data_IF_202199305039
#
_entry.id   IF_202199305039
#
_cell.length_a   1.000
_cell.length_b   1.000
_cell.length_c   1.000
_cell.angle_alpha   90.00
_cell.angle_beta   90.00
_cell.angle_gamma   90.00
#
_symmetry.space_group_name_H-M   'P 1'
#
loop_
_entity.id
_entity.type
_entity.pdbx_description
1 polymer ?
#
# COMPACT_ATOMS: atom_id res chain seq x y z
N UNK A 1 -10.68 28.30 -1.27
CA UNK A 1 -10.74 27.83 0.00
C UNK A 1 -9.91 27.01 1.01
N UNK A 2 -9.56 27.45 2.24
CA UNK A 2 -8.60 26.63 3.01
C UNK A 2 -9.39 25.78 3.42
N UNK A 3 -9.31 24.37 3.33
CA UNK A 3 -10.05 23.21 3.79
C UNK A 3 -9.72 23.36 5.59
N UNK A 4 -10.58 23.82 6.22
CA UNK A 4 -10.57 23.95 7.71
C UNK A 4 -10.73 22.73 8.41
N UNK A 5 -11.03 21.55 7.51
CA UNK A 5 -11.12 20.22 8.13
C UNK A 5 -9.94 19.62 8.75
N UNK A 6 -8.61 19.83 8.21
CA UNK A 6 -7.03 19.71 8.91
C UNK A 6 -6.53 20.84 9.73
N UNK A 7 -6.19 20.49 11.23
CA UNK A 7 -5.40 20.84 11.47
C UNK A 7 -4.45 20.18 11.98
N UNK A 8 -3.31 20.25 10.79
CA UNK A 8 -1.98 19.55 10.10
C UNK A 8 -0.98 19.89 11.47
N UNK A 9 -0.67 18.57 11.93
CA UNK A 9 0.50 19.04 13.33
C UNK A 9 1.89 18.55 12.94
N UNK A 10 2.51 19.09 13.01
CA UNK A 10 4.22 18.51 12.39
C UNK A 10 4.68 17.30 13.26
N UNK A 11 5.14 16.29 12.34
CA UNK A 11 5.64 15.29 12.93
C UNK A 11 6.75 16.19 13.69
N UNK A 12 6.92 14.89 14.97
CA UNK A 12 8.09 14.80 16.32
C UNK A 12 9.23 14.35 15.17
N UNK A 13 10.21 15.39 15.93
CA UNK A 13 11.75 14.94 15.03
C UNK A 13 12.18 13.68 14.90
N UNK A 14 12.08 13.01 16.46
CA UNK A 14 12.98 11.81 16.69
C UNK A 14 12.30 10.81 16.18
N UNK A 15 10.38 11.11 16.41
CA UNK A 15 9.72 10.27 15.56
C UNK A 15 9.91 9.73 13.81
N UNK A 16 10.28 11.17 13.05
CA UNK A 16 10.07 11.15 11.88
C UNK A 16 11.80 10.79 11.62
N UNK A 17 13.18 10.42 12.10
CA UNK A 17 13.98 10.46 11.75
C UNK A 17 13.49 8.33 12.11
N UNK A 18 13.37 7.42 13.02
CA UNK A 18 13.25 6.35 13.09
C UNK A 18 12.33 6.01 11.95
N UNK A 19 11.07 6.76 11.71
CA UNK A 19 10.02 6.34 10.68
C UNK A 19 11.20 6.83 9.03
N UNK A 20 11.61 7.20 9.09
CA UNK A 20 12.42 7.29 7.88
C UNK A 20 13.55 5.98 7.60
N UNK A 21 14.11 5.91 8.68
CA UNK A 21 14.98 4.86 8.83
C UNK A 21 14.50 3.48 8.78
N UNK A 22 12.99 3.18 9.19
CA UNK A 22 12.25 2.27 8.69
C UNK A 22 12.03 2.09 7.11
N UNK A 23 11.86 2.96 6.73
CA UNK A 23 10.92 3.54 5.53
C UNK A 23 12.24 3.06 4.55
N UNK A 24 13.82 3.05 4.82
CA UNK A 24 14.89 3.14 4.14
C UNK A 24 14.91 1.81 4.22
N UNK A 25 15.51 1.14 5.58
CA UNK A 25 15.62 -0.25 5.65
C UNK A 25 14.60 -1.32 5.02
N UNK A 26 13.47 -0.92 4.93
CA UNK A 26 12.32 -1.98 4.53
C UNK A 26 11.91 -2.09 3.29
N UNK A 27 11.62 -0.50 2.70
CA UNK A 27 11.84 -0.29 0.92
C UNK A 27 12.45 0.34 0.30
N UNK A 28 13.05 1.18 0.42
CA UNK A 28 14.49 1.43 -0.52
C UNK A 28 15.38 0.26 -0.14
N UNK A 29 15.82 -0.26 0.49
CA UNK A 29 16.67 -1.20 0.48
C UNK A 29 15.96 -2.38 -0.09
N UNK A 30 15.51 -3.03 0.09
CA UNK A 30 14.56 -3.99 -0.62
C UNK A 30 14.56 -3.11 -2.32
N UNK A 31 13.90 -2.75 -2.89
CA UNK A 31 14.50 -2.70 -4.02
C UNK A 31 15.87 -2.05 -4.59
N UNK A 32 16.25 -1.83 -3.68
CA UNK A 32 18.06 -1.71 -4.13
C UNK A 32 18.79 -3.03 -4.12
N UNK A 33 18.33 -4.17 -3.41
CA UNK A 33 18.55 -5.26 -3.38
C UNK A 33 18.66 -6.15 -4.25
N UNK A 34 17.02 -5.89 -4.99
CA UNK A 34 16.53 -7.20 -6.10
C UNK A 34 17.07 -6.61 -7.41
N UNK A 35 16.55 -4.57 -7.59
CA UNK A 35 16.63 -4.17 -9.04
C UNK A 35 17.84 -3.45 -8.75
N UNK A 36 18.82 -3.14 -8.15
CA UNK A 36 19.88 -2.44 -7.67
C UNK A 36 19.62 -1.03 -7.63
N UNK A 37 20.62 -0.28 -7.11
CA UNK A 37 20.98 0.99 -6.78
C UNK A 37 20.22 1.90 -8.01
N UNK A 38 20.28 1.79 -8.93
CA UNK A 38 20.01 2.41 -10.54
C UNK A 38 18.62 2.59 -10.55
N UNK A 39 18.20 1.42 -10.50
CA UNK A 39 16.66 1.13 -10.43
C UNK A 39 15.83 2.08 -9.40
N UNK A 40 16.17 2.50 -8.29
CA UNK A 40 15.33 2.74 -7.34
C UNK A 40 15.73 4.60 -7.42
N UNK A 41 17.42 5.04 -7.81
CA UNK A 41 17.26 6.67 -7.93
C UNK A 41 16.93 7.50 -8.88
N UNK A 42 16.32 6.21 -10.06
CA UNK A 42 15.15 6.89 -11.25
C UNK A 42 14.00 6.86 -11.08
N UNK A 43 13.11 6.20 -10.47
CA UNK A 43 11.88 6.33 -9.81
C UNK A 43 11.37 6.58 -8.72
N UNK A 44 12.64 6.20 -7.43
CA UNK A 44 11.81 6.56 -6.19
C UNK A 44 11.69 8.15 -5.94
N UNK A 45 10.52 8.95 -5.43
CA UNK A 45 10.06 10.36 -5.10
C UNK A 45 11.34 10.94 -4.59
N UNK A 46 11.41 11.73 -4.92
CA UNK A 46 12.66 12.95 -4.10
C UNK A 46 12.29 13.30 -3.10
N UNK A 47 10.90 13.63 -2.16
CA UNK A 47 10.55 14.05 -1.01
C UNK A 47 9.62 13.29 -0.36
N UNK A 48 9.88 12.91 0.99
CA UNK A 48 9.21 12.64 1.66
C UNK A 48 8.47 13.57 2.82
N UNK A 49 7.11 13.89 2.66
CA UNK A 49 6.61 14.83 3.57
C UNK A 49 5.99 14.09 4.64
N UNK A 50 6.56 14.14 6.10
CA UNK A 50 6.15 13.84 7.43
C UNK A 50 5.40 14.33 8.04
N UNK A 51 3.64 14.07 8.32
CA UNK A 51 3.02 14.87 8.84
C UNK A 51 2.54 14.21 10.63
N UNK A 52 2.85 15.16 11.08
CA UNK A 52 2.57 14.21 12.62
C UNK A 52 1.03 13.72 13.21
N UNK A 53 -0.18 14.62 12.92
CA UNK A 53 -1.37 14.42 12.90
C UNK A 53 -2.02 13.52 11.43
N UNK A 54 -3.24 12.52 12.50
CA UNK A 54 -4.38 12.09 10.72
C UNK A 54 -4.22 12.71 9.50
N UNK A 55 -5.10 12.20 8.62
CA UNK A 55 -5.70 13.03 7.72
C UNK A 55 -6.81 12.40 7.45
N UNK A 56 -7.81 13.44 6.86
CA UNK A 56 -9.08 12.47 6.94
C UNK A 56 -9.31 13.15 5.22
N UNK A 57 -9.85 12.14 4.16
CA UNK A 57 -10.72 12.50 3.12
C UNK A 57 -11.93 13.30 3.52
N UNK A 58 -13.11 13.74 2.43
CA UNK A 58 -14.24 14.41 2.42
C UNK A 58 -15.73 13.50 3.26
N UNK A 59 -15.00 12.55 3.01
CA UNK A 59 -16.17 11.06 3.12
C UNK A 59 -15.71 10.79 4.87
N UNK A 60 -14.48 11.12 5.40
CA UNK A 60 -14.13 11.11 7.14
C UNK A 60 -13.03 9.71 6.86
N UNK A 61 -12.93 9.01 5.57
CA UNK A 61 -11.94 8.44 5.78
C UNK A 61 -10.79 8.56 6.07
N UNK A 62 -9.94 7.63 6.74
CA UNK A 62 -8.30 8.48 7.29
C UNK A 62 -7.51 7.91 5.88
N UNK A 63 -6.49 8.90 5.99
CA UNK A 63 -5.69 8.93 4.59
C UNK A 63 -4.44 8.92 5.26
N UNK A 64 -3.74 7.38 4.66
CA UNK A 64 -2.45 7.13 5.34
C UNK A 64 -1.41 7.74 4.70
N UNK A 65 -1.56 7.66 3.67
CA UNK A 65 -0.29 8.25 2.44
C UNK A 65 -1.07 9.12 1.34
N UNK A 66 -0.15 9.50 0.34
CA UNK A 66 -0.60 9.96 -0.73
C UNK A 66 1.04 10.38 -1.83
N UNK A 67 0.79 9.97 -2.88
CA UNK A 67 1.79 10.43 -4.05
C UNK A 67 1.41 11.47 -4.72
N UNK A 68 1.92 12.70 -5.00
CA UNK A 68 1.81 13.90 -5.67
C UNK A 68 3.06 13.80 -6.99
N UNK A 69 2.31 12.71 -7.90
CA UNK A 69 2.59 13.17 -9.70
C UNK A 69 4.33 12.37 -9.66
N UNK A 70 4.56 11.31 -8.74
CA UNK A 70 5.50 10.69 -8.85
C UNK A 70 6.84 11.30 -8.56
N UNK A 71 6.77 13.07 -7.09
CA UNK A 71 7.61 13.48 -6.88
C UNK A 71 8.22 13.69 -5.66
N UNK A 72 6.37 13.23 -4.67
CA UNK A 72 6.34 13.30 -3.54
C UNK A 72 5.59 12.23 -3.00
N UNK A 73 5.49 11.88 -1.60
CA UNK A 73 5.01 11.23 -0.85
C UNK A 73 4.91 11.67 0.44
N UNK A 74 3.31 11.66 0.93
CA UNK A 74 2.90 12.36 2.42
C UNK A 74 2.59 11.18 3.17
N UNK A 75 2.93 11.07 4.37
CA UNK A 75 3.02 10.27 4.99
C UNK A 75 2.35 11.04 6.32
N UNK A 76 0.90 10.31 7.36
CA UNK A 76 0.30 10.96 8.35
C UNK A 76 0.40 9.85 9.26
N UNK A 77 0.39 10.74 10.29
CA UNK A 77 -0.09 9.94 12.15
C UNK A 77 1.53 9.66 12.50
N UNK A 78 2.44 10.47 11.68
CA UNK A 78 3.67 9.64 12.82
C UNK A 78 4.17 10.05 13.83
N UNK A 79 3.37 10.84 14.68
CA UNK A 79 3.39 11.12 16.03
C UNK A 79 2.57 10.13 16.93
N UNK A 80 1.44 8.92 16.24
CA UNK A 80 1.28 7.88 16.90
C UNK A 80 2.09 7.01 17.08
N UNK A 81 3.37 7.20 16.25
CA UNK A 81 4.21 6.00 16.52
C UNK A 81 4.62 5.94 17.59
N UNK A 82 5.15 4.53 18.10
CA UNK A 82 5.82 3.68 19.23
C UNK A 82 6.65 2.94 19.00
N UNK A 83 8.32 3.83 19.52
CA UNK A 83 9.05 2.90 18.87
C UNK A 83 9.67 2.56 19.93
N UNK A 84 9.34 2.27 21.03
CA UNK A 84 9.83 1.49 22.17
C UNK A 84 9.47 0.12 21.91
N UNK A 85 8.13 -0.02 21.43
CA UNK A 85 7.29 -1.31 21.16
C UNK A 85 7.14 -1.29 19.82
N UNK A 86 7.34 -1.78 18.82
CA UNK A 86 7.63 -1.55 17.49
C UNK A 86 6.35 -2.68 17.43
N UNK A 87 5.14 -2.21 16.82
CA UNK A 87 4.71 -3.09 16.22
C UNK A 87 4.64 -3.50 14.40
N UNK A 88 5.16 -4.25 14.47
CA UNK A 88 5.02 -4.96 12.37
C UNK A 88 3.90 -4.84 12.04
N UNK A 89 2.58 -4.83 12.45
CA UNK A 89 1.24 -5.06 12.07
C UNK A 89 1.16 -3.52 12.04
N UNK A 90 1.32 -3.06 12.76
CA UNK A 90 0.62 -1.11 12.27
C UNK A 90 1.55 -0.67 11.63
N UNK A 91 2.82 -0.71 11.38
CA UNK A 91 3.28 -0.29 10.73
C UNK A 91 3.47 -0.90 9.17
N UNK A 92 2.82 -1.94 8.91
CA UNK A 92 2.50 -2.46 7.80
C UNK A 92 1.32 -1.85 7.43
N UNK A 93 0.42 -1.39 8.18
CA UNK A 93 -0.83 -0.80 8.09
C UNK A 93 -0.85 0.35 7.28
N UNK A 94 0.04 1.16 8.30
CA UNK A 94 0.06 2.53 7.85
C UNK A 94 1.05 3.29 7.50
N UNK A 95 1.93 2.23 7.07
CA UNK A 95 3.89 2.59 6.45
C UNK A 95 4.08 1.68 5.12
N UNK A 96 4.05 0.85 5.44
CA UNK A 96 4.50 -0.39 4.57
C UNK A 96 4.00 -0.33 3.03
N UNK A 97 2.46 -0.73 3.50
CA UNK A 97 1.77 -1.21 2.03
C UNK A 97 1.52 0.08 1.70
N UNK A 98 1.07 1.55 2.61
CA UNK A 98 1.12 2.75 1.39
C UNK A 98 2.29 2.82 0.66
N UNK A 99 3.89 2.61 1.45
CA UNK A 99 5.17 2.60 0.50
C UNK A 99 4.98 2.14 -1.00
N UNK A 100 4.51 1.06 -0.93
CA UNK A 100 4.77 0.33 -1.97
C UNK A 100 3.70 0.52 -2.79
N UNK A 101 2.28 0.62 -2.29
CA UNK A 101 0.93 1.34 -2.81
C UNK A 101 1.51 2.87 -4.34
N UNK A 102 2.09 3.58 -3.29
CA UNK A 102 2.10 4.80 -4.12
C UNK A 102 3.27 4.57 -4.95
N UNK A 103 4.14 3.83 -4.65
CA UNK A 103 5.33 3.54 -5.49
C UNK A 103 4.86 2.68 -7.06
N UNK A 104 4.01 1.62 -6.61
CA UNK A 104 3.61 1.26 -7.97
C UNK A 104 2.63 1.94 -8.59
N UNK A 105 1.82 3.13 -8.05
CA UNK A 105 1.29 4.58 -8.89
C UNK A 105 2.61 4.39 -9.60
N UNK A 106 3.63 5.20 -9.12
CA UNK A 106 4.76 5.62 -9.98
C UNK A 106 5.29 4.72 -11.13
N UNK A 107 5.55 3.46 -10.90
CA UNK A 107 6.12 2.90 -12.27
C UNK A 107 4.29 3.02 -12.82
N UNK A 108 3.59 2.66 -12.63
CA UNK A 108 2.54 2.35 -13.89
C UNK A 108 2.64 3.81 -14.52
N UNK A 109 2.28 4.91 -14.14
CA UNK A 109 2.33 6.42 -14.61
C UNK A 109 3.72 6.64 -15.62
N UNK A 110 4.76 5.29 -15.60
CA UNK A 110 6.03 6.07 -16.26
C UNK A 110 5.49 4.65 -17.64
N UNK A 111 5.03 3.45 -17.33
CA UNK A 111 4.75 2.45 -17.89
C UNK A 111 3.44 1.89 -17.99
N UNK A 112 2.61 2.30 -18.59
CA UNK A 112 1.14 1.75 -18.48
C UNK A 112 1.05 -0.52 -18.43
N UNK A 113 0.21 -1.00 -17.57
CA UNK A 113 -0.31 -1.77 -17.53
C UNK A 113 -1.00 -2.24 -18.32
N UNK A 114 -1.31 -3.88 -18.75
CA UNK A 114 -2.36 -4.61 -20.03
C UNK A 114 -3.45 -4.06 -19.58
N UNK A 115 -4.50 -3.13 -20.23
CA UNK A 115 -5.91 -2.49 -20.00
C UNK A 115 -6.75 -3.39 -19.97
N UNK A 116 -6.33 -4.90 -20.06
CA UNK A 116 -7.15 -6.00 -19.77
C UNK A 116 -7.37 -6.14 -18.10
N UNK A 117 -6.50 -6.39 -17.39
CA UNK A 117 -6.64 -5.97 -16.18
C UNK A 117 -8.33 -4.98 -15.58
N UNK A 118 -8.27 -4.03 -16.06
CA UNK A 118 -9.81 -2.89 -15.67
C UNK A 118 -10.76 -3.62 -16.42
N UNK A 119 -10.94 -4.74 -17.14
CA UNK A 119 -11.72 -5.27 -17.74
C UNK A 119 -12.55 -6.59 -16.98
N UNK A 120 -11.42 -7.13 -15.84
CA UNK A 120 -11.66 -8.30 -15.26
C UNK A 120 -13.09 -7.76 -14.45
N UNK A 121 -13.06 -6.46 -13.70
CA UNK A 121 -14.22 -6.65 -12.70
C UNK A 121 -14.96 -5.10 -13.06
N UNK A 122 -14.75 -4.88 -14.61
CA UNK A 122 -15.83 -3.73 -15.19
C UNK A 122 -16.81 -4.00 -14.61
N UNK A 123 -17.42 -2.76 -13.96
CA UNK A 123 -18.72 -2.46 -13.75
C UNK A 123 -19.06 -2.73 -12.07
N UNK A 124 -17.83 -3.23 -11.26
CA UNK A 124 -18.07 -3.63 -9.55
C UNK A 124 -17.04 -2.93 -9.04
N UNK A 125 -16.10 -1.66 -9.48
CA UNK A 125 -15.95 -0.60 -9.12
C UNK A 125 -17.05 0.38 -8.57
N UNK A 126 -17.10 1.12 -7.61
CA UNK A 126 -17.73 1.60 -6.72
C UNK A 126 -17.58 3.22 -6.24
N UNK A 127 -16.12 3.72 -6.91
CA UNK A 127 -15.99 4.99 -6.50
C UNK A 127 -15.24 5.27 -4.56
N UNK A 128 -16.01 6.67 -4.62
CA UNK A 128 -16.07 6.94 -3.85
C UNK A 128 -16.45 6.35 -2.14
N UNK A 129 -17.68 5.51 -2.37
CA UNK A 129 -18.25 4.35 -1.68
C UNK A 129 -17.72 3.36 -1.50
N UNK A 130 -16.48 2.88 -1.60
CA UNK A 130 -15.79 1.99 -1.08
C UNK A 130 -15.75 1.29 0.11
N UNK A 131 -15.68 2.48 0.83
CA UNK A 131 -15.58 1.88 2.68
C UNK A 131 -16.88 1.60 3.06
N UNK A 132 -18.36 1.79 2.21
CA UNK A 132 -19.44 0.88 2.68
C UNK A 132 -20.14 0.11 2.24
N UNK A 133 -21.24 -0.33 2.32
CA UNK A 133 -22.17 -1.18 2.09
C UNK A 133 -23.57 -1.04 2.12
N UNK A 134 -24.25 -0.83 1.11
CA UNK A 134 -25.74 -0.87 2.06
C UNK A 134 -26.39 -2.74 1.90
N UNK A 135 -26.50 -3.53 2.78
CA UNK A 135 -27.13 -4.37 2.85
C UNK A 135 -28.37 -4.91 2.26
N UNK A 136 -29.03 -5.96 2.45
CA UNK A 136 -30.47 -6.15 1.82
C UNK A 136 -31.66 -5.34 2.91
N UNK A 137 -31.11 -5.37 4.08
CA UNK A 137 -32.31 -4.87 4.97
C UNK A 137 -32.31 -3.67 4.95
N UNK A 138 -30.92 -2.72 3.75
CA UNK A 138 -31.52 -1.10 3.84
C UNK A 138 -30.28 -0.60 5.30
N UNK A 139 -29.29 -1.33 5.76
CA UNK A 139 -28.71 -0.26 6.80
C UNK A 139 -27.26 -0.80 5.90
N UNK A 140 -26.58 0.70 5.99
CA UNK A 140 -25.34 0.87 5.91
C UNK A 140 -24.29 0.24 6.89
N UNK A 141 -23.33 -0.80 6.21
CA UNK A 141 -22.27 -0.70 7.19
C UNK A 141 -21.00 -0.68 6.62
N UNK A 142 -19.81 -0.48 7.66
CA UNK A 142 -18.62 -0.41 6.97
C UNK A 142 -17.63 -1.39 6.13
N UNK A 143 -17.52 -1.45 5.05
CA UNK A 143 -16.41 -2.54 4.64
C UNK A 143 -15.20 -2.68 4.76
N UNK A 144 -14.94 -4.10 5.48
CA UNK A 144 -13.41 -4.76 5.50
C UNK A 144 -13.04 -5.29 4.47
N UNK A 145 -12.01 -5.74 4.36
CA UNK A 145 -11.12 -5.96 3.25
C UNK A 145 -11.95 -7.41 2.97
N UNK A 146 -11.95 -7.98 4.19
CA UNK A 146 -12.75 -9.51 3.60
C UNK A 146 -14.13 -9.34 3.13
N UNK A 147 -15.26 -8.30 2.87
CA UNK A 147 -15.99 -8.26 2.73
C UNK A 147 -16.05 -8.22 1.13
N UNK A 148 -14.75 -7.49 0.13
CA UNK A 148 -13.70 -7.06 -1.01
C UNK A 148 -13.61 -8.88 -1.69
N UNK A 149 -13.32 -9.44 -0.61
CA UNK A 149 -12.44 -10.40 -1.46
C UNK A 149 -13.07 -11.85 -2.27
N UNK A 150 -14.74 -11.57 -2.32
CA UNK A 150 -15.51 -12.85 -2.39
C UNK A 150 -16.00 -11.88 -3.99
N UNK A 151 -15.88 -10.57 -3.86
CA UNK A 151 -16.00 -9.90 -5.18
C UNK A 151 -14.95 -10.04 -6.27
N UNK A 152 -13.72 -10.14 -5.87
CA UNK A 152 -12.52 -10.40 -6.71
C UNK A 152 -11.56 -9.26 -6.40
N UNK A 153 -11.54 -8.56 -5.03
CA UNK A 153 -10.55 -7.67 -4.89
C UNK A 153 -9.98 -7.67 -3.60
N UNK A 154 -8.26 -7.79 -3.98
CA UNK A 154 -7.75 -7.82 -2.53
C UNK A 154 -8.07 -6.92 -1.04
N UNK A 155 -8.56 -5.83 -1.44
CA UNK A 155 -8.67 -4.87 -0.54
C UNK A 155 -9.93 -4.15 -0.71
N UNK A 156 -11.13 -3.70 0.12
CA UNK A 156 -11.98 -2.76 0.06
C UNK A 156 -11.73 -1.30 -0.67
N UNK A 157 -10.46 -0.84 -0.61
CA UNK A 157 -9.74 0.32 -1.59
C UNK A 157 -9.74 -0.34 -2.60
N UNK A 158 -9.25 -1.46 -2.73
CA UNK A 158 -9.20 -1.32 -4.75
C UNK A 158 -10.06 -1.44 -5.53
N UNK A 159 -11.82 -1.68 -4.57
CA UNK A 159 -12.67 -1.14 -5.67
C UNK A 159 -13.44 -0.18 -5.64
N UNK A 160 -12.04 1.10 -5.34
CA UNK A 160 -12.78 2.60 -5.24
C UNK A 160 -12.39 2.51 -7.06
N UNK A 161 -11.25 2.58 -7.72
CA UNK A 161 -11.13 2.16 -9.14
C UNK A 161 -10.04 1.30 -9.75
N UNK A 162 -10.18 0.74 -10.90
CA UNK A 162 -8.91 -0.29 -11.41
C UNK A 162 -7.24 0.28 -11.33
N UNK A 163 -6.87 1.82 -11.24
CA UNK A 163 -5.32 1.82 -10.58
C UNK A 163 -5.25 1.42 -9.38
N UNK A 164 -6.04 1.81 -8.66
CA UNK A 164 -6.16 1.28 -7.09
C UNK A 164 -6.19 0.07 -6.75
N UNK A 165 -7.14 -0.50 -7.70
CA UNK A 165 -7.24 -2.23 -7.74
C UNK A 165 -5.82 -2.64 -8.02
N UNK A 166 -5.43 -1.97 -9.02
CA UNK A 166 -3.74 -2.67 -9.77
C UNK A 166 -2.50 -2.45 -8.64
N UNK A 167 -2.74 -1.72 -8.09
CA UNK A 167 -1.33 -0.95 -7.04
C UNK A 167 -1.75 -1.67 -5.69
N UNK A 168 -3.32 -2.08 -5.42
CA UNK A 168 -3.13 -2.74 -4.04
C UNK A 168 -3.24 -4.27 -4.34
N UNK A 169 -3.17 -4.61 -5.42
CA UNK A 169 -2.53 -6.08 -5.46
C UNK A 169 -1.19 -6.07 -5.18
N UNK A 170 -0.33 -5.47 -6.08
CA UNK A 170 1.34 -5.49 -5.33
C UNK A 170 1.53 -5.14 -4.44
N UNK A 171 0.83 -3.71 -3.22
CA UNK A 171 1.12 -3.66 -2.12
C UNK A 171 0.62 -5.08 -1.20
N UNK A 172 -0.80 -5.41 -1.46
CA UNK A 172 -0.65 -6.31 -0.77
C UNK A 172 0.11 -7.53 -0.79
N UNK A 173 0.22 -7.91 -1.89
CA UNK A 173 1.57 -9.23 -2.09
C UNK A 173 2.49 -8.93 -1.47
N UNK A 174 3.51 -7.74 -1.48
CA UNK A 174 4.88 -7.71 -1.06
C UNK A 174 5.20 -7.44 0.23
N UNK A 175 3.58 -6.95 0.98
CA UNK A 175 3.93 -6.90 2.48
C UNK A 175 3.36 -7.43 3.43
N UNK A 176 2.42 -8.69 3.17
CA UNK A 176 2.22 -9.58 3.39
C UNK A 176 2.54 -11.38 3.48
N UNK A 177 2.65 -12.28 4.19
CA UNK A 177 3.18 -13.67 3.58
C UNK A 177 2.24 -14.91 3.01
N UNK A 178 2.71 -15.68 2.80
CA UNK A 178 1.91 -16.76 2.34
C UNK A 178 0.51 -17.19 3.22
N UNK A 179 0.83 -17.23 3.79
CA UNK A 179 -0.06 -17.38 4.76
C UNK A 179 -1.32 -16.67 4.59
N UNK A 180 -1.13 -15.73 4.76
CA UNK A 180 -2.19 -14.55 5.01
C UNK A 180 -3.11 -14.44 3.12
N UNK A 181 -1.82 -14.85 2.36
CA UNK A 181 -2.92 -14.27 0.72
C UNK A 181 -3.53 -15.90 0.32
N UNK A 182 -2.92 -17.09 1.20
CA UNK A 182 -3.80 -18.27 1.25
C UNK A 182 -5.27 -18.34 1.46
N UNK A 183 -5.30 -17.28 3.01
CA UNK A 183 -6.29 -17.40 3.68
C UNK A 183 -7.24 -16.29 2.99
N UNK A 184 -6.69 -15.72 2.48
CA UNK A 184 -7.59 -13.91 1.41
C UNK A 184 -8.17 -15.27 0.62
N UNK A 185 -7.64 -16.10 -0.25
CA UNK A 185 -8.19 -16.76 -1.53
C UNK A 185 -9.21 -17.36 -1.32
N UNK A 186 -8.67 -18.47 0.15
CA UNK A 186 -10.02 -19.59 1.00
C UNK A 186 -11.02 -18.77 0.84
N UNK A 187 -10.97 -17.36 1.64
CA UNK A 187 -12.18 -16.72 2.05
C UNK A 187 -13.25 -16.26 1.00
N UNK A 188 -12.03 -16.06 -0.25
CA UNK A 188 -12.78 -15.42 -1.45
C UNK A 188 -13.63 -16.40 -2.20
N UNK A 189 -13.41 -17.57 -1.82
CA UNK A 189 -13.96 -18.51 -2.35
C UNK A 189 -13.70 -18.88 -3.64
N UNK A 190 -14.39 -19.94 -4.51
CA UNK A 190 -14.33 -20.30 -5.83
C UNK A 190 -14.10 -19.13 -6.91
N UNK A 191 -15.10 -18.44 -6.73
CA UNK A 191 -15.14 -17.52 -7.80
C UNK A 191 -14.57 -15.86 -7.60
N UNK A 192 -14.63 -15.70 -6.45
CA UNK A 192 -13.70 -14.32 -5.86
C UNK A 192 -11.80 -14.64 -6.15
N UNK A 193 -11.61 -16.16 -5.52
CA UNK A 193 -10.56 -16.03 -6.08
C UNK A 193 -9.56 -16.46 -7.20
N UNK A 194 -10.35 -17.47 -8.47
CA UNK A 194 -10.04 -16.81 -9.51
C UNK A 194 -10.20 -15.56 -9.97
N UNK A 195 -11.12 -14.58 -9.45
CA UNK A 195 -10.96 -12.97 -10.32
C UNK A 195 -9.40 -12.40 -9.98
N UNK A 196 -8.83 -12.88 -8.84
CA UNK A 196 -7.86 -11.93 -8.00
C UNK A 196 -6.81 -13.16 -8.56
N UNK A 197 -6.62 -14.13 -8.90
CA UNK A 197 -5.67 -15.02 -9.53
C UNK A 197 -5.22 -14.27 -11.22
N UNK A 198 -6.44 -14.21 -11.94
CA UNK A 198 -6.52 -13.94 -13.04
C UNK A 198 -5.55 -12.32 -13.27
N UNK A 199 -6.25 -11.37 -11.96
CA UNK A 199 -5.70 -10.18 -11.92
C UNK A 199 -4.67 -10.16 -11.98
N UNK A 200 -4.07 -11.15 -10.37
CA UNK A 200 -2.68 -10.94 -9.96
C UNK A 200 -1.59 -11.59 -11.09
N UNK A 201 -2.10 -12.10 -11.67
CA UNK A 201 -1.06 -12.71 -12.72
C UNK A 201 -1.16 -11.53 -13.69
N UNK A 202 -1.69 -10.86 -14.08
CA UNK A 202 -1.73 -9.32 -15.05
C UNK A 202 -0.57 -8.36 -14.62
N UNK A 203 -0.75 -8.60 -12.91
CA UNK A 203 0.24 -7.48 -12.08
C UNK A 203 1.39 -8.41 -11.90
N UNK A 204 1.67 -9.97 -11.74
CA UNK A 204 3.11 -10.31 -11.84
C UNK A 204 4.03 -10.20 -12.85
N UNK A 205 3.27 -10.44 -14.04
CA UNK A 205 3.72 -10.41 -15.21
C UNK A 205 4.53 -8.93 -15.90
N UNK A 206 3.46 -7.93 -15.38
CA UNK A 206 3.98 -6.76 -15.44
C UNK A 206 4.81 -6.68 -14.88
N UNK A 207 5.00 -6.51 -13.12
CA UNK A 207 6.49 -6.25 -12.55
C UNK A 207 7.42 -7.25 -12.71
N UNK A 208 7.46 -8.07 -13.74
CA UNK A 208 8.51 -9.06 -14.12
C UNK A 208 9.14 -8.34 -15.39
N UNK A 209 7.98 -8.44 -16.15
CA UNK A 209 8.83 -8.30 -17.90
C UNK A 209 8.64 -6.41 -18.02
N UNK A 210 8.16 -5.72 -16.90
CA UNK A 210 8.03 -4.51 -17.74
C UNK A 210 9.42 -3.79 -16.71
N UNK A 211 9.46 -4.05 -15.31
CA UNK A 211 10.48 -3.84 -15.06
C UNK A 211 11.52 -4.67 -14.10
N UNK A 212 11.83 -5.82 -14.42
CA UNK A 212 12.25 -6.74 -13.79
C UNK A 212 12.38 -7.15 -12.53
N UNK A 213 11.16 -7.25 -11.83
CA UNK A 213 11.01 -7.43 -10.47
C UNK A 213 9.82 -8.43 -10.18
N UNK A 214 10.80 -9.62 -10.00
CA UNK A 214 9.66 -10.67 -9.11
C UNK A 214 9.53 -10.37 -8.26
N UNK A 215 8.25 -10.51 -7.92
CA UNK A 215 7.26 -10.39 -7.06
C UNK A 215 7.75 -11.26 -5.42
N UNK A 216 7.89 -12.59 -5.77
CA UNK A 216 7.97 -13.45 -4.50
C UNK A 216 9.53 -13.47 -4.33
N UNK A 217 10.60 -12.53 -5.38
CA UNK A 217 11.92 -12.65 -4.51
C UNK A 217 11.58 -10.73 -3.80
N UNK A 218 10.83 -9.94 -4.34
CA UNK A 218 10.20 -8.55 -3.44
C UNK A 218 9.83 -9.30 -1.91
N UNK A 219 8.77 -9.74 -2.19
CA UNK A 219 8.09 -9.90 -0.50
C UNK A 219 9.04 -11.08 0.33
N UNK A 220 9.95 -11.73 -0.28
CA UNK A 220 11.06 -12.97 0.66
C UNK A 220 11.74 -11.60 1.41
N UNK A 221 12.22 -10.73 0.36
CA UNK A 221 13.43 -9.47 1.30
C UNK A 221 12.71 -8.55 1.82
N UNK A 222 11.32 -8.07 1.41
CA UNK A 222 10.37 -7.03 2.49
C UNK A 222 9.80 -7.87 3.36
N UNK A 223 9.51 -9.34 3.56
CA UNK A 223 8.84 -9.63 5.13
C UNK A 223 10.54 -9.75 5.82
N UNK A 224 11.11 -10.37 5.11
CA UNK A 224 12.68 -10.33 5.90
C UNK A 224 13.22 -9.30 6.35
N UNK A 225 13.15 -8.05 5.89
CA UNK A 225 13.86 -6.89 6.53
C UNK A 225 12.77 -6.09 7.50
N UNK A 226 11.13 -6.69 7.70
CA UNK A 226 10.03 -6.15 8.52
C UNK A 226 10.46 -6.48 9.50
N UNK A 227 11.27 -8.05 9.58
CA UNK A 227 11.62 -8.92 11.45
C UNK A 227 12.79 -8.04 11.62
N UNK A 228 13.70 -7.23 10.64
CA UNK A 228 14.99 -6.59 11.08
C UNK A 228 14.59 -6.07 11.98
N UNK A 229 13.21 -5.00 12.09
CA UNK A 229 13.00 -3.84 12.40
C UNK A 229 13.28 -3.67 13.92
N UNK A 230 13.33 -4.39 14.90
CA UNK A 230 14.00 -4.65 16.25
C UNK A 230 15.00 -4.22 16.77
N UNK A 231 15.84 -4.91 15.89
CA UNK A 231 17.31 -4.45 16.02
C UNK A 231 17.80 -3.29 15.23
N UNK A 232 17.02 -2.48 14.55
CA UNK A 232 17.63 -1.18 13.91
C UNK A 232 17.81 -0.32 15.54
N UNK A 233 18.64 0.33 15.06
CA UNK A 233 19.53 1.92 15.84
C UNK A 233 18.35 2.95 15.28
N UNK A 234 17.19 3.26 15.64
CA UNK A 234 16.51 3.85 15.03
C UNK A 234 16.59 5.44 15.87
N UNK A 235 17.27 5.48 16.50
CA UNK A 235 17.62 7.46 17.47
C UNK A 235 18.84 7.72 16.95
N UNK A 236 19.40 7.92 16.33
CA UNK A 236 20.08 8.38 15.43
C UNK A 236 20.37 8.57 13.37
N UNK A 237 20.33 9.54 13.04
CA UNK A 237 20.65 9.77 12.60
C UNK A 237 22.58 9.09 11.78
N UNK A 238 23.08 8.82 11.19
CA UNK A 238 23.96 8.23 10.13
C UNK A 238 23.81 8.56 9.01
#
# INVERSE_FOLDING_TARGET
ESDHKYNLVPADYDKSVALAKIIKHVWMEAYTELAGPAFLRSYVPKTFHLIGSPAYDSSGTKVLGTAEGGKKITLYEVNSLDFENVDIEVLNEYYFKTMHHEFAHILHQKRNYDPSFDRITEGKYVGSDWYFYVAENGNSYLREDADAWPEGFVTAYAMSEAREDFVENIAMYVTHDQAYWDNMLKVAGTAGAAIINQKFTIVYNYMLETWGINLDDLREIVLRRQQEIPELDLSTIE
#
